data_IF_328410950275
#
_entry.id   IF_328410950275
#
_cell.length_a   1.000
_cell.length_b   1.000
_cell.length_c   1.000
_cell.angle_alpha   90.00
_cell.angle_beta   90.00
_cell.angle_gamma   90.00
#
_symmetry.space_group_name_H-M   'P 1'
#
loop_
_entity.id
_entity.type
_entity.pdbx_description
1 polymer ?
#
# COMPACT_ATOMS: atom_id res chain seq x y z
N UNK A 1 -0.70 -10.15 78.19
CA UNK A 1 0.22 -8.93 78.42
C UNK A 1 -0.03 -8.16 77.18
N UNK A 2 -0.17 -6.81 77.18
CA UNK A 2 -0.83 -6.06 76.41
C UNK A 2 -2.34 -5.81 75.58
N UNK A 3 -2.96 -4.80 76.40
CA UNK A 3 -3.65 -3.58 75.48
C UNK A 3 -3.40 -3.60 73.93
N UNK A 4 -4.22 -3.34 73.26
CA UNK A 4 -5.16 -2.52 73.11
C UNK A 4 -6.00 -1.49 72.08
N UNK A 5 -6.98 -1.67 71.84
CA UNK A 5 -7.97 -0.44 71.28
C UNK A 5 -7.61 0.13 69.72
N UNK A 6 -8.33 0.17 68.70
CA UNK A 6 -8.83 0.89 67.35
C UNK A 6 -9.65 1.33 66.40
N UNK A 7 -10.97 1.89 66.62
CA UNK A 7 -11.43 2.03 65.72
C UNK A 7 -11.45 3.11 64.56
N UNK A 8 -12.35 2.31 63.73
CA UNK A 8 -12.50 3.83 62.52
C UNK A 8 -14.01 3.73 61.77
N UNK A 9 -14.65 4.37 61.84
CA UNK A 9 -15.81 4.40 61.05
C UNK A 9 -15.71 5.27 59.80
N UNK A 10 -16.29 5.34 58.60
CA UNK A 10 -16.36 6.46 57.23
C UNK A 10 -16.12 6.05 56.28
N UNK A 11 -16.57 6.26 54.74
CA UNK A 11 -17.79 7.07 54.79
C UNK A 11 -18.30 6.06 53.17
N UNK A 12 -19.81 6.99 53.21
CA UNK A 12 -20.37 6.72 51.93
C UNK A 12 -19.51 8.09 50.99
N UNK A 13 -19.54 7.27 49.26
CA UNK A 13 -19.59 8.21 48.78
C UNK A 13 -20.55 7.75 47.91
N UNK A 14 -20.97 8.06 47.31
CA UNK A 14 -22.23 8.16 45.78
C UNK A 14 -21.68 8.91 45.16
N UNK A 15 -21.70 8.79 43.84
CA UNK A 15 -20.92 8.74 42.56
C UNK A 15 -21.79 8.89 41.33
N UNK A 16 -22.12 10.01 40.79
CA UNK A 16 -22.71 10.45 39.54
C UNK A 16 -23.21 9.67 38.20
N UNK A 17 -24.45 9.24 38.31
CA UNK A 17 -24.55 8.19 36.56
C UNK A 17 -24.13 9.72 35.66
N UNK A 18 -23.38 9.57 35.15
CA UNK A 18 -22.79 10.90 33.45
C UNK A 18 -23.49 10.07 32.63
N UNK A 19 -24.30 10.60 31.84
CA UNK A 19 -25.01 10.32 30.77
C UNK A 19 -23.87 10.99 29.61
N UNK A 20 -23.39 9.83 29.57
CA UNK A 20 -22.86 9.48 27.69
C UNK A 20 -23.80 9.66 26.80
N UNK A 21 -24.09 10.86 26.43
CA UNK A 21 -24.93 10.92 24.89
C UNK A 21 -24.01 11.24 23.89
N UNK A 22 -23.72 9.49 23.25
CA UNK A 22 -23.01 9.13 22.11
C UNK A 22 -23.45 10.19 21.13
N UNK A 23 -22.70 11.13 20.49
CA UNK A 23 -22.97 11.66 19.60
C UNK A 23 -22.03 11.23 18.31
N UNK A 24 -22.70 9.53 17.91
CA UNK A 24 -22.88 9.38 16.80
C UNK A 24 -23.30 10.15 15.82
N UNK A 25 -22.02 10.81 15.08
CA UNK A 25 -22.76 11.20 13.83
C UNK A 25 -23.07 10.11 13.35
N UNK A 26 -24.45 9.42 12.84
CA UNK A 26 -25.17 8.87 11.70
C UNK A 26 -24.17 9.10 10.20
N UNK A 27 -23.37 9.09 9.82
CA UNK A 27 -23.13 9.55 8.24
C UNK A 27 -24.49 8.04 8.05
N UNK A 28 -25.35 9.09 7.30
CA UNK A 28 -26.60 8.18 6.48
C UNK A 28 -26.04 7.24 5.08
N UNK A 29 -26.14 5.79 5.60
CA UNK A 29 -25.40 5.25 4.42
C UNK A 29 -25.73 5.67 2.86
N UNK A 30 -25.31 5.53 1.93
CA UNK A 30 -26.22 5.71 0.69
C UNK A 30 -27.66 4.39 0.97
N UNK A 31 -28.70 4.78 0.85
CA UNK A 31 -29.93 4.37 0.64
C UNK A 31 -29.02 2.92 -0.72
N UNK A 32 -29.09 1.73 -0.63
CA UNK A 32 -29.42 0.89 -1.84
C UNK A 32 -29.93 1.31 -2.51
N UNK A 33 -31.02 1.59 -2.73
CA UNK A 33 -31.93 1.97 -3.56
C UNK A 33 -31.93 3.36 -4.84
N UNK A 34 -30.58 4.09 -4.43
CA UNK A 34 -30.07 4.94 -4.88
C UNK A 34 -28.74 5.44 -5.11
N UNK A 35 -27.98 3.91 -5.34
CA UNK A 35 -26.37 3.72 -6.05
C UNK A 35 -26.37 3.76 -7.58
N UNK A 36 -27.63 4.59 -8.18
CA UNK A 36 -27.55 4.91 -9.48
C UNK A 36 -26.08 6.13 -9.77
N UNK A 37 -25.07 5.23 -10.58
CA UNK A 37 -24.12 6.08 -10.81
C UNK A 37 -22.85 6.26 -9.82
N UNK A 38 -23.12 5.14 -8.79
CA UNK A 38 -21.89 4.76 -8.13
C UNK A 38 -20.95 4.34 -8.22
N UNK A 39 -19.20 4.46 -8.68
CA UNK A 39 -18.59 4.21 -8.66
C UNK A 39 -18.04 2.77 -7.87
N UNK A 40 -17.75 1.77 -8.79
CA UNK A 40 -16.98 0.16 -7.68
C UNK A 40 -15.43 1.00 -7.86
N UNK A 41 -15.05 0.86 -6.28
CA UNK A 41 -13.76 0.92 -6.17
C UNK A 41 -13.15 -0.20 -6.88
N UNK A 42 -11.82 0.55 -7.34
CA UNK A 42 -10.74 -0.16 -7.93
C UNK A 42 -10.55 -1.27 -6.71
N UNK A 43 -9.97 -2.82 -7.56
CA UNK A 43 -9.57 -3.81 -6.89
C UNK A 43 -8.14 -3.59 -5.97
N UNK A 44 -8.12 -4.09 -4.78
CA UNK A 44 -7.03 -4.38 -3.62
C UNK A 44 -5.88 -4.26 -4.44
N UNK A 45 -5.62 -4.75 -5.18
CA UNK A 45 -4.46 -5.06 -6.57
C UNK A 45 -4.20 -2.97 -7.05
N UNK A 46 -5.18 -2.75 -7.10
CA UNK A 46 -4.73 -1.13 -7.87
C UNK A 46 -3.87 -0.37 -7.68
N UNK A 47 -3.49 -0.21 -6.30
CA UNK A 47 -2.51 0.43 -5.59
C UNK A 47 -1.47 -0.56 -4.79
N UNK A 48 -1.99 -2.00 -4.42
CA UNK A 48 -1.19 -2.67 -3.86
C UNK A 48 0.03 -2.95 -4.28
N UNK A 49 1.36 -2.96 -3.62
CA UNK A 49 2.26 -4.40 -4.14
C UNK A 49 2.65 -5.34 -2.85
N UNK A 50 2.64 -6.52 -2.95
CA UNK A 50 2.63 -8.25 -2.05
C UNK A 50 4.04 -8.30 -2.47
N UNK A 51 5.01 -8.09 -1.04
CA UNK A 51 6.60 -8.53 -0.99
C UNK A 51 7.13 -8.58 0.47
N UNK A 52 5.54 -8.95 0.85
CA UNK A 52 5.39 -9.63 2.02
C UNK A 52 6.20 -11.32 2.39
N UNK A 53 6.92 -11.82 1.40
CA UNK A 53 7.47 -12.75 1.17
C UNK A 53 9.24 -12.89 1.38
N UNK A 54 9.57 -11.65 1.31
CA UNK A 54 10.75 -10.78 1.21
C UNK A 54 10.99 -10.66 2.29
N UNK A 55 9.99 -9.99 3.03
CA UNK A 55 10.42 -9.55 4.75
C UNK A 55 10.33 -10.65 6.01
N UNK A 56 9.31 -11.36 5.52
CA UNK A 56 8.72 -12.84 6.11
C UNK A 56 10.25 -13.62 6.14
N UNK A 57 10.64 -13.88 4.93
CA UNK A 57 11.20 -15.01 4.38
C UNK A 57 13.17 -14.29 4.64
N UNK A 58 13.23 -13.15 4.32
CA UNK A 58 14.43 -12.66 5.08
C UNK A 58 14.98 -12.67 6.37
N UNK A 59 14.17 -12.67 7.08
CA UNK A 59 14.69 -12.92 8.54
C UNK A 59 14.93 -14.20 8.63
N UNK A 60 14.45 -15.57 8.53
CA UNK A 60 14.84 -16.43 8.47
C UNK A 60 16.14 -17.05 7.32
N UNK A 61 16.35 -16.18 6.58
CA UNK A 61 17.80 -16.53 5.75
C UNK A 61 18.79 -16.01 6.59
N UNK A 62 18.58 -14.61 7.55
CA UNK A 62 19.89 -14.21 8.10
C UNK A 62 19.99 -15.60 9.73
N UNK A 63 18.97 -16.49 9.96
CA UNK A 63 19.11 -17.10 10.52
C UNK A 63 19.63 -18.70 10.53
N UNK A 64 19.62 -18.73 9.60
CA UNK A 64 19.85 -20.40 9.00
C UNK A 64 21.19 -20.91 9.33
N UNK A 65 21.47 -22.57 9.23
CA UNK A 65 22.79 -22.67 9.78
C UNK A 65 23.73 -22.98 8.49
N UNK A 66 24.80 -22.46 8.57
CA UNK A 66 25.94 -21.41 7.83
C UNK A 66 26.76 -22.71 6.68
N UNK A 67 25.71 -24.05 6.32
CA UNK A 67 26.59 -24.77 5.35
C UNK A 67 26.36 -25.01 4.17
N UNK A 68 25.07 -24.53 3.98
CA UNK A 68 25.04 -23.66 2.32
C UNK A 68 24.35 -22.67 2.15
N UNK A 69 24.84 -22.39 0.81
CA UNK A 69 25.00 -20.90 0.45
C UNK A 69 23.63 -20.62 -0.21
N UNK A 70 23.47 -19.75 0.11
CA UNK A 70 22.44 -18.46 0.18
C UNK A 70 22.21 -17.20 -0.82
N UNK A 71 23.03 -17.09 -1.25
CA UNK A 71 23.26 -15.74 -1.88
C UNK A 71 22.55 -15.47 -3.09
N UNK A 72 21.78 -16.39 -3.59
CA UNK A 72 21.06 -16.07 -4.86
C UNK A 72 19.74 -15.36 -4.01
N UNK A 73 18.99 -16.15 -3.24
CA UNK A 73 18.07 -15.53 -2.59
C UNK A 73 18.00 -14.31 -1.64
N UNK A 74 19.42 -14.24 -0.99
CA UNK A 74 20.15 -13.19 -0.34
C UNK A 74 19.83 -11.81 -1.39
N UNK A 75 21.02 -11.99 -2.48
CA UNK A 75 20.63 -11.02 -3.38
C UNK A 75 19.32 -10.35 -4.41
N UNK A 76 18.15 -11.16 -4.30
CA UNK A 76 16.98 -10.96 -4.28
C UNK A 76 16.44 -10.39 -3.38
N UNK A 77 16.35 -10.94 -1.86
CA UNK A 77 16.16 -9.98 -1.27
C UNK A 77 16.55 -8.36 -0.75
N UNK A 78 18.03 -8.02 -1.13
CA UNK A 78 18.65 -6.84 -1.38
C UNK A 78 18.27 -6.37 -2.62
N UNK A 79 18.10 -6.64 -3.29
CA UNK A 79 17.52 -6.01 -5.15
C UNK A 79 16.04 -5.56 -4.43
N UNK A 80 14.97 -6.13 -4.02
CA UNK A 80 13.84 -6.11 -3.39
C UNK A 80 13.53 -5.06 -2.60
N UNK A 81 13.99 -4.59 -1.77
CA UNK A 81 14.37 -4.22 -0.60
C UNK A 81 14.76 -2.55 -0.81
N UNK A 82 15.91 -2.63 -1.87
CA UNK A 82 16.40 -1.27 -2.20
C UNK A 82 15.45 -0.78 -3.00
N UNK A 83 15.05 -1.35 -4.22
CA UNK A 83 13.90 -0.49 -4.96
C UNK A 83 12.50 -0.56 -4.42
N UNK A 84 12.30 -1.20 -3.07
CA UNK A 84 11.12 -1.17 -2.61
C UNK A 84 11.31 0.59 -1.98
N UNK A 85 12.60 0.81 -1.68
CA UNK A 85 12.80 1.77 -0.51
C UNK A 85 12.67 2.87 -1.29
N UNK A 86 12.64 3.62 -2.08
CA UNK A 86 12.79 4.57 -3.42
C UNK A 86 11.21 4.42 -3.51
N UNK A 87 10.62 3.92 -3.72
CA UNK A 87 9.23 3.51 -4.48
C UNK A 87 8.06 3.79 -3.77
N UNK A 88 8.30 2.68 -2.83
CA UNK A 88 7.16 2.26 -1.74
C UNK A 88 7.09 3.30 -0.16
N UNK A 89 7.71 3.44 0.03
CA UNK A 89 8.32 4.52 1.23
C UNK A 89 7.51 5.41 0.74
N UNK A 90 7.43 6.32 -0.46
CA UNK A 90 6.24 7.35 -1.16
C UNK A 90 4.91 6.57 -1.29
N UNK A 91 4.79 5.64 -1.71
CA UNK A 91 3.38 4.76 -1.82
C UNK A 91 2.75 4.26 -0.30
N UNK A 92 3.54 4.28 0.64
CA UNK A 92 2.97 3.67 1.32
C UNK A 92 1.93 4.41 2.39
N UNK A 93 1.83 5.54 2.45
CA UNK A 93 0.19 6.11 2.92
C UNK A 93 -0.53 6.28 1.86
N UNK A 94 -0.95 6.38 1.02
CA UNK A 94 -1.35 6.22 -0.39
C UNK A 94 -1.67 4.59 -0.15
N UNK A 95 -0.95 4.03 -0.21
CA UNK A 95 -1.48 2.47 -0.34
C UNK A 95 -2.37 2.22 0.86
N UNK A 96 -2.23 2.02 2.36
CA UNK A 96 -3.27 2.12 2.99
C UNK A 96 -4.33 3.11 3.29
N UNK A 97 -4.58 4.11 3.13
CA UNK A 97 -5.99 5.06 3.07
C UNK A 97 -6.24 4.49 1.68
N UNK A 98 -6.09 3.72 0.71
CA UNK A 98 -7.08 3.52 -0.40
C UNK A 98 -7.19 1.90 0.53
N UNK A 99 -6.57 0.81 0.85
CA UNK A 99 -6.87 -0.26 1.39
C UNK A 99 -7.65 0.05 2.71
N UNK A 100 -7.60 0.90 3.50
CA UNK A 100 -8.88 1.37 4.49
C UNK A 100 -9.85 1.43 3.90
N UNK A 101 -9.88 2.90 2.57
CA UNK A 101 -11.27 3.20 2.00
C UNK A 101 -12.12 1.88 1.20
N UNK A 102 -11.14 0.70 0.84
CA UNK A 102 -11.92 -0.48 0.96
C UNK A 102 -13.04 -0.93 1.63
N UNK A 103 -12.63 -0.69 3.57
CA UNK A 103 -13.73 -1.31 4.37
C UNK A 103 -14.69 -0.66 4.61
N UNK A 104 -14.89 0.69 4.33
CA UNK A 104 -15.77 1.97 4.53
C UNK A 104 -16.83 1.82 3.47
N UNK A 105 -17.98 2.56 3.74
CA UNK A 105 -19.16 2.78 2.63
C UNK A 105 -19.61 4.60 2.42
N UNK A 106 -19.41 4.68 1.13
CA UNK A 106 -19.70 5.68 0.60
C UNK A 106 -20.95 6.64 1.19
N UNK A 107 -20.73 7.86 1.23
CA UNK A 107 -21.74 8.78 1.13
C UNK A 107 -21.86 10.04 -0.30
N UNK A 108 -23.37 10.23 -0.42
CA UNK A 108 -23.38 11.11 -1.42
C UNK A 108 -22.69 12.50 -0.96
N UNK A 109 -21.78 13.81 -1.41
CA UNK A 109 -21.71 14.74 -1.32
C UNK A 109 -22.52 15.58 -1.82
N UNK A 110 -22.32 17.11 -1.63
CA UNK A 110 -23.03 18.18 -2.23
C UNK A 110 -22.41 18.70 -3.39
N UNK A 111 -21.67 18.30 -3.65
CA UNK A 111 -20.61 18.45 -5.19
C UNK A 111 -20.90 17.24 -5.90
N UNK A 112 -22.26 16.15 -5.53
CA UNK A 112 -22.53 15.18 -6.51
C UNK A 112 -21.49 14.12 -6.63
N UNK A 113 -20.32 13.71 -5.59
CA UNK A 113 -19.54 12.79 -5.78
C UNK A 113 -19.94 11.77 -4.49
N UNK A 114 -19.59 10.55 -4.75
CA UNK A 114 -19.17 9.67 -3.58
C UNK A 114 -18.03 9.84 -2.88
N UNK A 115 -18.10 10.04 -1.75
CA UNK A 115 -17.36 10.25 -0.86
C UNK A 115 -16.86 8.98 0.25
N UNK A 116 -15.71 8.04 0.34
CA UNK A 116 -15.34 7.55 1.40
C UNK A 116 -14.19 7.86 2.29
N UNK A 117 -14.94 8.80 3.78
CA UNK A 117 -14.12 9.40 4.63
C UNK A 117 -14.18 8.41 5.75
N UNK A 118 -12.99 8.46 6.31
CA UNK A 118 -12.46 8.18 7.19
C UNK A 118 -11.21 8.60 8.02
N UNK A 119 -11.01 8.11 9.47
CA UNK A 119 -9.80 8.82 9.76
C UNK A 119 -8.93 7.86 10.40
N UNK A 120 -8.05 7.93 10.19
CA UNK A 120 -6.51 6.67 10.81
C UNK A 120 -5.77 7.17 11.50
N UNK A 121 -4.84 6.23 12.28
CA UNK A 121 -3.65 6.78 13.12
C UNK A 121 -2.28 6.71 12.80
N UNK A 122 -1.15 7.58 11.94
CA UNK A 122 0.00 7.05 11.53
C UNK A 122 0.64 8.53 12.57
N UNK A 123 1.64 7.70 13.05
CA UNK A 123 2.85 7.99 13.76
C UNK A 123 1.95 8.72 15.21
N UNK A 124 0.97 8.42 15.27
CA UNK A 124 0.29 8.70 17.28
C UNK A 124 -0.22 9.99 16.71
N UNK A 125 -0.54 10.39 15.10
CA UNK A 125 -1.43 11.52 14.71
C UNK A 125 -2.60 11.24 13.94
N UNK A 126 -3.80 11.61 14.14
CA UNK A 126 -4.70 11.37 13.42
C UNK A 126 -4.52 12.00 11.99
N UNK A 127 -4.53 11.09 10.74
CA UNK A 127 -4.93 11.64 9.04
C UNK A 127 -6.50 11.37 9.16
N UNK A 128 -7.10 12.55 8.26
CA UNK A 128 -8.31 12.45 7.88
C UNK A 128 -8.66 12.53 6.86
N UNK A 129 -8.99 11.13 5.81
CA UNK A 129 -8.85 10.95 4.61
C UNK A 129 -10.22 10.58 4.29
N UNK A 130 -10.24 11.25 2.86
CA UNK A 130 -11.50 11.45 1.70
C UNK A 130 -11.28 11.08 0.39
N UNK A 131 -11.84 9.59 0.49
CA UNK A 131 -11.57 9.29 -1.49
C UNK A 131 -12.84 10.05 -1.95
N UNK A 132 -12.61 10.51 -2.85
CA UNK A 132 -13.73 11.04 -3.86
C UNK A 132 -13.85 9.93 -4.79
N UNK A 133 -15.25 9.90 -5.75
CA UNK A 133 -15.36 9.02 -6.87
C UNK A 133 -16.31 9.25 -7.18
N UNK A 134 -16.57 9.86 -8.85
CA UNK A 134 -17.49 9.82 -9.94
C UNK A 134 -17.26 9.20 -11.36
N UNK A 135 -18.53 8.82 -11.81
CA UNK A 135 -18.70 8.41 -13.53
C UNK A 135 -18.77 9.58 -14.22
N UNK A 136 -17.77 8.85 -14.96
CA UNK A 136 -17.73 10.16 -16.02
C UNK A 136 -19.06 9.82 -17.06
N UNK A 137 -19.72 10.51 -17.48
CA UNK A 137 -21.03 10.32 -18.24
C UNK A 137 -20.72 9.96 -19.89
N UNK A 138 -19.46 10.79 -20.16
CA UNK A 138 -19.11 10.38 -21.77
C UNK A 138 -18.61 8.75 -21.59
N UNK A 139 -17.90 8.40 -21.58
CA UNK A 139 -16.74 7.73 -21.40
C UNK A 139 -17.12 5.81 -20.80
N UNK A 140 -17.86 6.58 -19.37
CA UNK A 140 -17.89 5.29 -18.41
C UNK A 140 -17.07 5.02 -16.99
N UNK A 141 -15.66 6.11 -17.44
CA UNK A 141 -14.31 6.09 -16.64
C UNK A 141 -14.95 6.48 -15.42
N UNK A 142 -14.22 5.91 -14.33
CA UNK A 142 -14.16 6.72 -12.76
C UNK A 142 -13.35 7.12 -12.14
N UNK A 143 -13.72 8.73 -11.97
CA UNK A 143 -12.30 9.52 -11.90
C UNK A 143 -12.21 9.66 -10.03
N UNK A 144 -10.69 9.72 -9.56
CA UNK A 144 -10.94 9.64 -8.28
C UNK A 144 -9.99 10.17 -7.78
N UNK A 145 -10.07 10.66 -6.60
CA UNK A 145 -9.32 11.82 -5.80
C UNK A 145 -9.34 11.75 -4.43
N UNK A 146 -8.28 11.38 -3.53
CA UNK A 146 -7.36 11.11 -2.43
C UNK A 146 -7.33 12.28 -1.91
N UNK A 147 -8.19 12.84 -0.70
CA UNK A 147 -7.80 14.42 0.06
C UNK A 147 -7.41 13.98 1.29
N UNK A 148 -6.76 14.66 1.90
CA UNK A 148 -5.91 14.31 3.36
C UNK A 148 -5.84 15.58 4.23
N UNK A 149 -6.49 15.57 5.12
CA UNK A 149 -5.92 16.86 6.28
C UNK A 149 -5.40 16.01 6.98
N UNK A 150 -4.11 16.52 7.65
CA UNK A 150 -2.96 15.72 8.66
C UNK A 150 -1.91 17.39 9.38
N UNK A 151 -2.00 17.27 10.46
CA UNK A 151 -1.48 17.80 11.26
C UNK A 151 -0.35 17.38 11.98
N UNK A 152 0.99 17.21 11.22
CA UNK A 152 2.12 16.79 11.95
C UNK A 152 3.26 17.38 12.44
N UNK A 153 4.20 17.17 12.85
CA UNK A 153 5.41 17.68 13.63
C UNK A 153 6.10 18.17 12.61
N UNK A 154 6.35 17.68 11.28
CA UNK A 154 6.94 18.31 9.84
C UNK A 154 6.49 18.74 9.22
N UNK A 155 5.09 18.95 8.34
CA UNK A 155 4.20 19.69 7.93
C UNK A 155 3.30 19.28 8.24
N UNK A 156 1.90 20.12 7.65
CA UNK A 156 0.58 20.39 7.91
C UNK A 156 0.31 20.43 6.62
N UNK A 157 -1.13 19.36 6.67
CA UNK A 157 -2.04 19.33 4.88
C UNK A 157 -3.17 19.62 5.99
N UNK A 158 -3.98 20.56 4.56
CA UNK A 158 -5.41 20.64 4.75
C UNK A 158 -5.62 20.70 3.50
N UNK A 159 -6.49 19.95 3.27
CA UNK A 159 -7.34 19.37 1.98
C UNK A 159 -6.57 19.22 1.11
N UNK A 160 -5.27 18.17 1.38
CA UNK A 160 -4.34 17.89 -0.05
C UNK A 160 -4.74 17.54 -0.49
N UNK A 161 -4.94 17.07 -2.05
CA UNK A 161 -4.68 15.68 -2.87
C UNK A 161 -3.50 15.07 -2.61
N UNK A 162 -3.54 14.24 -2.12
CA UNK A 162 -2.50 13.22 -2.16
C UNK A 162 -2.36 12.22 -3.30
N UNK A 163 -3.48 11.75 -3.74
CA UNK A 163 -3.20 10.67 -5.07
C UNK A 163 -4.41 11.47 -5.69
N UNK A 164 -4.46 11.10 -6.91
CA UNK A 164 -5.74 11.22 -8.22
C UNK A 164 -5.40 9.86 -8.98
N UNK A 165 -6.78 9.53 -9.74
CA UNK A 165 -6.82 8.44 -10.55
C UNK A 165 -7.95 7.82 -11.59
N UNK A 166 -7.73 7.50 -12.42
CA UNK A 166 -8.90 7.00 -13.35
C UNK A 166 -9.02 5.18 -13.13
N UNK A 167 -10.14 5.01 -12.92
CA UNK A 167 -10.01 3.43 -13.56
C UNK A 167 -11.17 3.52 -14.95
N UNK A 168 -10.91 2.46 -15.59
CA UNK A 168 -12.00 2.03 -16.89
C UNK A 168 -12.78 1.51 -16.48
N UNK A 169 -14.10 1.67 -18.01
CA UNK A 169 -15.38 1.19 -17.22
C UNK A 169 -15.79 0.44 -16.75
N UNK A 170 -15.37 -1.03 -16.94
CA UNK A 170 -15.09 -2.50 -16.07
C UNK A 170 -14.45 -2.62 -14.89
N UNK A 171 -13.43 -0.78 -14.31
CA UNK A 171 -12.54 -1.07 -13.09
C UNK A 171 -11.69 -2.30 -13.51
N UNK A 172 -11.32 -2.71 -14.28
CA UNK A 172 -10.08 -3.79 -14.67
C UNK A 172 -9.03 -2.92 -15.15
N UNK A 173 -8.71 -1.41 -15.47
CA UNK A 173 -7.30 -1.20 -15.48
C UNK A 173 -7.70 0.52 -14.95
N UNK A 174 -6.34 0.89 -14.70
CA UNK A 174 -6.33 2.38 -14.42
C UNK A 174 -5.18 3.14 -13.98
N UNK A 175 -5.03 4.03 -13.93
CA UNK A 175 -3.52 5.01 -12.81
C UNK A 175 -4.26 5.57 -11.84
N UNK A 176 -3.00 5.89 -11.45
CA UNK A 176 -2.85 6.77 -9.97
C UNK A 176 -1.82 7.88 -10.34
N UNK A 177 -2.13 8.89 -9.88
CA UNK A 177 -0.91 9.65 -9.48
C UNK A 177 -0.75 10.06 -8.15
N UNK A 178 0.72 9.70 -7.75
CA UNK A 178 0.56 10.23 -6.21
C UNK A 178 1.09 11.56 -6.48
N UNK A 179 1.27 13.24 -5.48
CA UNK A 179 1.73 13.76 -5.38
C UNK A 179 2.58 14.03 -4.21
N UNK A 180 3.31 14.84 -4.70
CA UNK A 180 4.68 15.46 -2.96
C UNK A 180 3.95 16.02 -1.92
N UNK A 181 3.64 15.39 -0.53
CA UNK A 181 3.25 16.36 0.40
C UNK A 181 3.91 17.36 1.04
N UNK A 182 5.09 17.15 0.63
CA UNK A 182 6.17 18.89 0.87
C UNK A 182 6.12 19.95 0.40
N UNK A 183 5.34 19.36 -0.74
CA UNK A 183 4.60 21.07 -1.49
C UNK A 183 3.71 20.66 -1.76
N UNK A 184 2.86 21.04 -0.81
CA UNK A 184 1.31 21.32 -0.55
C UNK A 184 0.58 22.03 -1.71
N UNK A 185 1.79 23.59 -1.83
CA UNK A 185 0.98 24.63 -2.75
C UNK A 185 1.28 24.36 -4.35
N UNK A 186 1.74 23.14 -4.68
CA UNK A 186 2.14 22.46 -6.30
C UNK A 186 1.71 21.43 -6.23
N UNK A 187 1.07 20.72 -7.67
CA UNK A 187 0.28 19.71 -7.90
C UNK A 187 1.35 18.99 -8.71
N UNK A 188 2.77 18.54 -7.77
CA UNK A 188 4.18 17.93 -8.29
C UNK A 188 3.91 16.47 -8.20
N UNK A 189 3.74 15.96 -9.43
CA UNK A 189 3.90 14.40 -9.43
C UNK A 189 5.25 13.75 -9.11
N UNK A 190 4.80 12.49 -8.06
CA UNK A 190 6.41 12.26 -7.60
C UNK A 190 6.22 10.76 -8.03
N UNK A 191 4.71 9.98 -7.95
CA UNK A 191 4.83 8.80 -8.49
C UNK A 191 3.46 8.64 -9.56
N UNK A 192 3.72 7.73 -10.76
CA UNK A 192 2.83 6.95 -11.43
C UNK A 192 2.88 5.33 -11.44
N UNK A 193 1.66 5.63 -10.55
CA UNK A 193 0.89 3.93 -10.60
C UNK A 193 -0.16 3.70 -12.01
N UNK A 194 0.46 2.42 -12.27
CA UNK A 194 -0.70 1.86 -13.49
C UNK A 194 -0.94 0.66 -13.65
N UNK A 195 -2.03 -0.09 -13.33
CA UNK A 195 -2.85 -1.26 -13.04
C UNK A 195 -3.83 -1.75 -14.08
N UNK A 196 -3.06 -3.31 -13.94
CA UNK A 196 -4.48 -3.84 -14.90
C UNK A 196 -4.68 -5.07 -14.30
N UNK A 197 -5.91 -5.78 -13.94
CA UNK A 197 -6.01 -7.05 -13.44
C UNK A 197 -6.95 -7.39 -14.88
N UNK A 198 -6.16 -8.88 -15.38
CA UNK A 198 -6.27 -9.61 -16.15
C UNK A 198 -7.76 -10.51 -15.91
N UNK A 199 -7.25 -11.01 -14.53
CA UNK A 199 -8.48 -12.27 -13.94
C UNK A 199 -7.93 -12.20 -12.78
N UNK A 200 -9.05 -12.87 -11.74
CA UNK A 200 -9.06 -13.07 -10.32
C UNK A 200 -7.59 -13.28 -9.27
N UNK A 201 -6.34 -14.00 -10.55
CA UNK A 201 -5.60 -14.62 -10.37
C UNK A 201 -4.20 -13.99 -11.06
N UNK A 202 -4.45 -13.40 -11.95
CA UNK A 202 -3.54 -12.42 -12.89
C UNK A 202 -3.68 -11.15 -12.76
N UNK A 203 -2.63 -9.80 -12.86
CA UNK A 203 -2.91 -8.85 -12.47
C UNK A 203 -1.40 -8.04 -13.12
N UNK A 204 -1.27 -6.94 -13.44
CA UNK A 204 0.36 -6.49 -13.22
C UNK A 204 0.07 -4.79 -12.48
N UNK A 205 0.73 -4.18 -12.40
CA UNK A 205 0.82 -3.34 -11.45
C UNK A 205 2.35 -2.49 -11.74
N UNK A 206 2.65 -1.42 -12.31
CA UNK A 206 3.44 -0.21 -12.62
C UNK A 206 3.91 0.73 -11.54
N UNK A 207 4.87 0.77 -11.25
CA UNK A 207 5.07 2.43 -10.52
C UNK A 207 6.39 2.74 -10.75
N UNK A 208 6.22 4.48 -11.26
CA UNK A 208 7.12 4.92 -12.11
C UNK A 208 7.12 6.11 -11.87
N UNK A 209 8.48 6.45 -11.37
CA UNK A 209 9.24 8.09 -10.33
C UNK A 209 8.87 8.92 -11.35
N UNK A 210 7.93 9.74 -11.05
CA UNK A 210 7.79 10.74 -11.77
C UNK A 210 9.14 12.17 -11.47
N UNK A 211 8.97 12.08 -9.71
CA UNK A 211 10.08 13.38 -9.42
C UNK A 211 10.93 13.14 -9.93
N UNK A 212 11.28 14.46 -10.10
CA UNK A 212 12.90 15.10 -10.51
C UNK A 212 13.64 14.40 -9.55
N UNK A 213 15.12 14.21 -10.07
CA UNK A 213 16.29 13.46 -9.42
C UNK A 213 16.62 12.56 -10.11
N UNK A 214 17.52 11.66 -9.33
CA UNK A 214 18.52 10.60 -10.20
C UNK A 214 17.81 9.38 -10.61
N UNK A 215 16.49 9.18 -9.68
CA UNK A 215 15.56 7.95 -9.67
C UNK A 215 14.05 8.21 -10.71
N UNK A 216 14.79 9.43 -11.08
CA UNK A 216 13.66 9.94 -12.30
C UNK A 216 13.35 8.79 -13.34
N UNK A 217 12.02 8.51 -14.07
CA UNK A 217 11.71 7.51 -14.68
C UNK A 217 12.22 5.79 -14.37
N UNK A 218 12.92 5.88 -13.64
CA UNK A 218 13.06 4.54 -12.80
C UNK A 218 11.39 3.65 -12.56
N UNK A 219 11.69 2.47 -12.97
CA UNK A 219 10.26 1.67 -12.58
C UNK A 219 10.13 0.20 -11.77
N UNK A 220 9.06 0.47 -11.39
CA UNK A 220 9.03 -1.22 -10.60
C UNK A 220 7.63 -1.65 -11.27
N UNK A 221 7.82 -2.99 -12.01
CA UNK A 221 6.24 -3.57 -12.38
C UNK A 221 6.37 -4.97 -11.84
N UNK A 222 5.34 -5.36 -10.97
CA UNK A 222 4.94 -6.71 -10.86
C UNK A 222 3.86 -7.57 -11.07
N UNK A 223 4.47 -8.59 -11.67
CA UNK A 223 3.64 -9.33 -12.26
C UNK A 223 2.89 -10.93 -11.54
N UNK A 224 1.44 -10.64 -11.44
CA UNK A 224 0.88 -11.78 -10.90
C UNK A 224 0.29 -12.54 -11.48
N UNK A 225 0.75 -14.08 -11.69
CA UNK A 225 -0.07 -14.94 -11.99
C UNK A 225 -0.10 -16.26 -11.26
N UNK A 226 -1.40 -16.84 -10.83
CA UNK A 226 -1.39 -17.73 -9.98
C UNK A 226 -0.50 -17.55 -8.86
N UNK A 227 0.45 -18.37 -8.42
CA UNK A 227 1.24 -18.86 -6.94
C UNK A 227 2.69 -17.70 -7.60
N UNK A 228 3.07 -17.43 -8.93
CA UNK A 228 3.71 -17.00 -9.44
C UNK A 228 4.06 -15.53 -9.40
N UNK A 229 4.75 -15.39 -9.05
CA UNK A 229 5.18 -13.40 -9.01
C UNK A 229 6.49 -13.15 -9.81
N UNK A 230 6.38 -11.59 -10.24
CA UNK A 230 8.00 -11.90 -11.49
C UNK A 230 7.41 -10.20 -11.28
N UNK A 231 8.98 -9.72 -10.71
CA UNK A 231 9.19 -8.39 -10.39
C UNK A 231 10.09 -7.78 -11.16
N UNK A 232 10.31 -6.10 -11.83
CA UNK A 232 11.26 -6.26 -12.84
C UNK A 232 11.38 -4.86 -12.18
N UNK A 233 12.61 -4.52 -12.01
CA UNK A 233 13.19 -2.92 -11.60
C UNK A 233 14.19 -2.82 -12.48
N UNK A 234 13.78 -1.58 -12.94
CA UNK A 234 14.52 -1.18 -13.97
C UNK A 234 15.09 0.73 -13.55
N UNK A 235 15.87 0.76 -13.67
CA UNK A 235 16.74 1.67 -13.08
C UNK A 235 17.41 2.57 -15.03
N UNK A 236 16.36 3.84 -14.98
CA UNK A 236 16.77 4.77 -15.83
C UNK A 236 17.47 5.02 -16.40
N UNK A 237 18.78 6.18 -15.58
CA UNK A 237 20.06 6.13 -15.22
C UNK A 237 20.66 5.20 -15.66
N UNK A 238 21.00 3.79 -15.33
CA UNK A 238 22.03 3.25 -15.97
C UNK A 238 21.36 2.09 -16.99
N UNK A 239 20.24 2.05 -17.20
CA UNK A 239 19.62 1.47 -18.68
C UNK A 239 19.65 -0.04 -18.06
N UNK A 240 19.48 -0.54 -17.01
CA UNK A 240 19.77 -1.48 -16.14
C UNK A 240 18.14 -2.47 -15.68
N UNK A 241 18.10 -3.50 -15.84
CA UNK A 241 16.73 -4.61 -15.49
C UNK A 241 17.13 -5.30 -14.58
N UNK A 242 16.74 -5.19 -13.29
CA UNK A 242 16.81 -6.40 -12.30
C UNK A 242 15.66 -7.21 -12.51
N UNK A 243 15.41 -8.42 -12.82
CA UNK A 243 14.39 -9.11 -12.27
C UNK A 243 14.39 -10.12 -11.43
N UNK A 244 13.31 -10.65 -10.68
CA UNK A 244 13.28 -11.33 -9.38
C UNK A 244 11.79 -12.09 -9.65
N UNK A 245 12.15 -13.22 -9.81
CA UNK A 245 10.61 -14.36 -9.77
C UNK A 245 11.14 -15.12 -8.61
N UNK A 246 9.40 -15.70 -8.22
CA UNK A 246 8.97 -16.16 -6.66
C UNK A 246 7.76 -16.91 -6.93
N UNK A 247 8.02 -18.16 -6.68
CA UNK A 247 6.22 -18.74 -6.35
C UNK A 247 5.88 -18.79 -4.95
N UNK A 248 4.97 -18.28 -4.61
CA UNK A 248 4.17 -17.63 -3.16
C UNK A 248 4.39 -18.93 -2.49
N UNK A 249 3.80 -20.01 -3.18
CA UNK A 249 3.11 -21.34 -2.37
C UNK A 249 4.63 -22.23 -1.97
N UNK A 250 5.28 -22.51 -2.76
CA UNK A 250 6.72 -23.15 -2.80
C UNK A 250 7.95 -22.26 -2.43
N UNK A 251 8.00 -21.17 -2.37
CA UNK A 251 8.77 -20.21 -1.87
C UNK A 251 10.59 -20.49 -2.91
N UNK A 252 9.78 -21.42 -4.34
CA UNK A 252 11.54 -21.45 -4.93
C UNK A 252 11.60 -19.77 -6.37
N UNK A 253 12.72 -19.96 -6.39
CA UNK A 253 12.40 -18.27 -7.21
C UNK A 253 13.82 -18.01 -7.93
N UNK A 254 14.09 -17.33 -8.37
CA UNK A 254 15.38 -16.55 -9.11
C UNK A 254 15.63 -15.63 -9.59
N UNK A 255 16.48 -15.01 -9.44
CA UNK A 255 17.27 -13.48 -9.71
C UNK A 255 17.72 -13.31 -11.29
N UNK A 256 17.71 -12.36 -12.13
CA UNK A 256 18.51 -12.09 -12.84
C UNK A 256 18.94 -10.35 -13.01
N UNK A 257 20.22 -9.94 -12.54
CA UNK A 257 20.87 -8.71 -12.19
C UNK A 257 22.04 -8.83 -12.69
N UNK A 258 22.43 -7.62 -13.67
CA UNK A 258 23.75 -7.59 -14.10
C UNK A 258 25.02 -7.53 -13.58
N UNK A 259 24.46 -6.94 -12.29
CA UNK A 259 25.95 -6.79 -11.02
C UNK A 259 26.07 -8.45 -10.37
N UNK A 260 25.38 -9.70 -10.77
CA UNK A 260 25.22 -10.44 -9.68
C UNK A 260 25.66 -11.95 -10.46
N UNK A 261 26.14 -12.75 -10.64
CA UNK A 261 26.30 -14.27 -11.34
C UNK A 261 26.84 -13.85 -12.67
N UNK A 262 26.99 -12.46 -13.27
CA UNK A 262 27.18 -12.36 -14.64
C UNK A 262 26.72 -11.81 -15.31
N UNK A 263 25.20 -11.53 -14.73
CA UNK A 263 23.87 -10.82 -15.62
C UNK A 263 23.19 -12.83 -16.09
N UNK A 264 23.75 -13.84 -15.49
CA UNK A 264 22.85 -15.22 -15.64
C UNK A 264 22.01 -14.92 -14.69
N UNK A 265 20.61 -15.80 -14.84
CA UNK A 265 19.64 -16.34 -14.06
C UNK A 265 20.52 -17.07 -13.11
N UNK A 266 20.20 -16.69 -12.06
CA UNK A 266 20.64 -17.41 -10.30
C UNK A 266 19.39 -17.83 -9.55
N UNK A 267 19.42 -18.98 -8.91
CA UNK A 267 18.13 -20.15 -8.35
C UNK A 267 18.24 -20.46 -7.20
N UNK A 268 16.91 -20.48 -6.53
CA UNK A 268 16.98 -20.93 -4.89
C UNK A 268 15.86 -21.75 -5.02
N UNK A 269 15.66 -23.01 -3.54
CA UNK A 269 14.66 -24.25 -3.80
C UNK A 269 13.45 -23.89 -2.84
N UNK A 270 12.86 -24.38 -2.27
CA UNK A 270 11.52 -23.93 -1.60
C UNK A 270 12.50 -23.61 0.46
N UNK A 271 13.84 -24.03 0.21
CA UNK A 271 14.49 -23.65 1.90
C UNK A 271 15.76 -22.60 1.49
N UNK A 272 15.40 -21.47 0.42
CA UNK A 272 16.19 -20.46 0.22
C UNK A 272 17.50 -20.90 -0.22
N UNK A 273 18.08 -22.45 -0.38
CA UNK A 273 19.46 -22.89 -0.70
C UNK A 273 19.72 -22.95 -1.92
N UNK A 274 21.15 -22.15 -2.49
CA UNK A 274 21.36 -22.22 -3.85
C UNK A 274 21.05 -23.44 -4.63
N UNK A 275 20.35 -23.36 -5.67
CA UNK A 275 20.70 -24.26 -7.27
C UNK A 275 20.40 -24.06 -8.33
N UNK A 276 20.97 -25.38 -8.63
CA UNK A 276 21.08 -25.10 -10.67
C UNK A 276 19.50 -24.80 -10.85
N UNK A 277 19.75 -23.81 -11.98
CA UNK A 277 18.40 -23.23 -12.34
C UNK A 277 17.99 -24.92 -13.09
N UNK A 278 16.43 -25.17 -13.00
CA UNK A 278 16.18 -25.75 -13.96
C UNK A 278 16.14 -25.19 -15.31
N UNK A 279 16.67 -26.01 -16.25
CA UNK A 279 16.43 -25.80 -17.68
C UNK A 279 14.53 -25.56 -18.01
N UNK A 280 14.06 -24.29 -18.25
CA UNK A 280 12.85 -24.47 -18.92
C UNK A 280 12.93 -25.27 -20.43
#
# INVERSE_FOLDING_TARGET
MSMKTGAMKKAAIALLASQLVWFACAENPVDPANKQGQPDLPPSTALAIDISYFFSSGKAAQNGDATQARDNFAEAVRNVLQFNTLMLVQAGIPMATFAAALTKQPAVGDDGKYHWTFSMEYNGVSLQADLSGVRDSTNGEAIWEMRITFQGQEYNLDDFLWYAGRSGPNNKSGSWTIYDPTRPDSTYDMLLVQWQENSETSSVIAFTMLAEGDSQNDQITLFRDGADRRMLMYDFSAETTVEVGWNVETGEGYIIAPDYNGGAKACWDASKNDVACSSE
#
